data_IF_335161964174
#
_entry.id   IF_335161964174
#
_cell.length_a   1.000
_cell.length_b   1.000
_cell.length_c   1.000
_cell.angle_alpha   90.00
_cell.angle_beta   90.00
_cell.angle_gamma   90.00
#
_symmetry.space_group_name_H-M   'P 1'
#
loop_
_entity.id
_entity.type
_entity.pdbx_description
1 polymer ?
#
# COMPACT_ATOMS: atom_id res chain seq x y z
N UNK A 1 -17.33 -24.83 6.38
CA UNK A 1 -16.73 -24.24 5.31
C UNK A 1 -15.29 -24.10 6.14
N UNK A 2 -14.49 -24.95 5.29
CA UNK A 2 -13.06 -24.94 5.97
C UNK A 2 -12.02 -23.60 4.96
N UNK A 3 -11.83 -22.43 6.01
CA UNK A 3 -11.15 -21.33 5.70
C UNK A 3 -9.74 -22.02 5.22
N UNK A 4 -9.86 -22.21 4.21
CA UNK A 4 -8.13 -22.51 3.44
C UNK A 4 -7.46 -21.72 3.91
N UNK A 5 -6.57 -20.66 4.73
CA UNK A 5 -5.86 -20.00 5.13
C UNK A 5 -4.40 -20.65 3.97
N UNK A 6 -4.58 -19.94 2.84
CA UNK A 6 -3.41 -20.05 1.92
C UNK A 6 -2.45 -19.08 2.52
N UNK A 7 -1.24 -19.87 3.03
CA UNK A 7 -0.28 -18.59 3.74
C UNK A 7 0.35 -17.56 2.23
N UNK A 8 0.14 -16.29 2.44
CA UNK A 8 -0.11 -15.25 1.42
C UNK A 8 1.92 -15.19 1.72
N UNK A 9 2.50 -15.61 0.73
CA UNK A 9 3.84 -15.42 0.69
C UNK A 9 3.84 -13.70 0.09
N UNK A 10 4.92 -12.86 0.98
CA UNK A 10 5.26 -11.77 0.54
C UNK A 10 5.91 -11.75 -0.97
N UNK A 11 5.95 -10.89 -1.65
CA UNK A 11 6.92 -10.93 -2.86
C UNK A 11 8.12 -10.71 -2.04
N UNK A 12 9.25 -11.54 -2.80
CA UNK A 12 10.73 -10.64 -2.99
C UNK A 12 10.92 -9.97 -3.68
N UNK A 13 10.22 -10.39 -4.88
CA UNK A 13 10.96 -9.36 -6.07
C UNK A 13 9.36 -8.46 -7.26
N UNK A 14 9.53 -7.28 -7.82
CA UNK A 14 8.18 -7.11 -8.18
C UNK A 14 7.17 -8.01 -9.14
N UNK A 15 8.34 -8.89 -9.89
CA UNK A 15 7.62 -9.87 -10.59
C UNK A 15 6.85 -11.42 -9.88
N UNK A 16 6.70 -10.66 -8.87
CA UNK A 16 5.71 -11.55 -7.57
C UNK A 16 4.59 -11.09 -7.58
N UNK A 17 4.17 -10.31 -7.90
CA UNK A 17 3.26 -9.17 -7.53
C UNK A 17 2.45 -9.85 -9.09
N UNK A 18 1.66 -11.03 -8.86
CA UNK A 18 0.87 -11.43 -10.38
C UNK A 18 -0.93 -10.89 -9.85
N UNK A 19 -1.41 -11.20 -11.05
CA UNK A 19 -2.76 -10.91 -10.70
C UNK A 19 -3.47 -11.56 -9.55
N UNK A 20 -3.21 -13.33 -9.41
CA UNK A 20 -2.90 -13.85 -8.72
C UNK A 20 -3.02 -13.73 -7.20
N UNK A 21 -2.27 -13.54 -6.98
CA UNK A 21 -1.52 -12.87 -5.67
C UNK A 21 -2.39 -11.46 -5.17
N UNK A 22 -2.79 -10.39 -6.22
CA UNK A 22 -3.21 -9.21 -5.73
C UNK A 22 -4.55 -10.00 -5.64
N UNK A 23 -5.54 -10.93 -6.12
CA UNK A 23 -6.64 -11.57 -5.63
C UNK A 23 -6.51 -12.40 -4.65
N UNK A 24 -5.47 -12.94 -3.66
CA UNK A 24 -5.19 -13.48 -2.89
C UNK A 24 -5.49 -12.39 -1.47
N UNK A 25 -4.83 -11.58 -2.04
CA UNK A 25 -4.30 -10.13 -0.76
C UNK A 25 -5.96 -9.38 -0.89
N UNK A 26 -6.15 -9.37 -1.61
CA UNK A 26 -7.57 -8.24 -1.85
C UNK A 26 -8.93 -9.16 -1.38
N UNK A 27 -9.28 -10.38 -1.70
CA UNK A 27 -10.43 -10.68 -2.08
C UNK A 27 -10.80 -11.08 -0.42
N UNK A 28 -10.31 -11.28 0.76
CA UNK A 28 -10.82 -10.92 1.71
C UNK A 28 -11.53 -9.57 2.17
N UNK A 29 -11.02 -8.48 1.79
CA UNK A 29 -11.51 -7.34 1.57
C UNK A 29 -13.05 -7.02 0.45
N UNK A 30 -13.31 -8.40 -0.30
CA UNK A 30 -14.42 -8.10 -1.19
C UNK A 30 -14.24 -7.51 -2.23
N UNK A 31 -12.69 -7.41 -2.73
CA UNK A 31 -12.26 -6.60 -3.85
C UNK A 31 -11.66 -7.79 -5.13
N UNK A 32 -12.28 -8.23 -5.79
CA UNK A 32 -12.09 -8.90 -6.90
C UNK A 32 -11.24 -8.15 -8.18
N UNK A 33 -9.94 -8.43 -8.29
CA UNK A 33 -9.10 -7.98 -9.43
C UNK A 33 -9.31 -8.12 -11.24
N UNK A 34 -9.64 -7.54 -11.75
CA UNK A 34 -9.69 -8.37 -13.27
C UNK A 34 -8.97 -7.93 -14.17
N UNK A 35 -8.29 -6.68 -14.28
CA UNK A 35 -6.94 -6.43 -14.77
C UNK A 35 -6.17 -5.87 -13.78
N UNK A 36 -4.88 -6.11 -13.87
CA UNK A 36 -3.51 -5.20 -13.63
C UNK A 36 -2.62 -4.78 -14.80
N UNK A 37 -1.99 -3.70 -14.13
CA UNK A 37 -1.22 -2.75 -15.15
C UNK A 37 -0.36 -1.95 -14.18
N UNK A 38 1.56 -2.00 -14.86
CA UNK A 38 2.39 -1.12 -13.74
C UNK A 38 2.23 -0.22 -15.13
N UNK A 39 2.20 1.07 -14.04
CA UNK A 39 1.93 2.90 -14.53
C UNK A 39 3.02 3.60 -14.04
N UNK A 40 4.33 2.73 -13.88
CA UNK A 40 5.81 3.40 -13.81
C UNK A 40 5.94 3.81 -12.06
N UNK A 41 7.58 4.52 -11.96
CA UNK A 41 7.36 4.43 -10.90
C UNK A 41 6.87 5.94 -10.35
N UNK A 42 6.17 5.87 -8.81
CA UNK A 42 5.68 7.07 -7.92
C UNK A 42 6.80 7.47 -6.90
N UNK A 43 8.16 7.11 -6.87
CA UNK A 43 9.19 8.05 -5.61
C UNK A 43 9.44 8.99 -6.39
N UNK A 44 9.72 10.37 -5.24
CA UNK A 44 9.78 11.59 -5.70
C UNK A 44 11.44 11.95 -4.91
N UNK A 45 12.34 10.68 -5.38
CA UNK A 45 13.34 10.38 -4.35
C UNK A 45 14.26 9.15 -4.94
N UNK A 46 15.24 8.96 -4.22
CA UNK A 46 16.07 7.47 -4.36
C UNK A 46 15.51 6.66 -3.22
N UNK A 47 14.82 5.70 -3.45
CA UNK A 47 14.07 4.68 -2.92
C UNK A 47 14.64 3.55 -1.91
N UNK A 48 15.38 3.84 -0.80
CA UNK A 48 16.81 3.30 -0.09
C UNK A 48 16.09 2.30 0.41
N UNK A 49 14.82 2.63 1.11
CA UNK A 49 14.55 1.63 1.62
C UNK A 49 12.90 1.13 1.72
N UNK A 50 12.27 0.95 0.42
CA UNK A 50 11.37 1.11 -0.41
C UNK A 50 11.55 1.39 -1.78
N UNK A 51 10.85 0.97 -2.63
CA UNK A 51 9.90 1.46 -4.05
C UNK A 51 8.79 2.18 -3.95
N UNK A 52 8.25 2.56 -4.53
CA UNK A 52 6.78 3.24 -4.72
C UNK A 52 6.54 3.14 -6.29
N UNK A 53 5.86 2.43 -6.43
CA UNK A 53 5.25 1.68 -8.06
C UNK A 53 3.75 2.13 -8.03
N UNK A 54 3.27 3.03 -9.07
CA UNK A 54 1.95 3.10 -9.34
C UNK A 54 1.48 2.24 -10.18
N UNK A 55 -0.06 1.44 -9.95
CA UNK A 55 -0.30 0.43 -10.87
C UNK A 55 -1.80 0.55 -10.50
N UNK A 56 -2.47 0.17 -11.77
CA UNK A 56 -3.82 0.84 -12.43
C UNK A 56 -4.15 -0.81 -12.57
N UNK A 57 -5.53 -0.61 -11.54
CA UNK A 57 -6.16 -2.04 -11.25
C UNK A 57 -7.42 -1.42 -11.90
N UNK A 58 -8.20 -2.67 -12.47
CA UNK A 58 -9.61 -2.93 -12.78
C UNK A 58 -10.23 -3.79 -12.17
N UNK A 59 -11.02 -3.19 -11.25
CA UNK A 59 -11.85 -4.12 -9.84
C UNK A 59 -13.31 -3.96 -9.67
N UNK A 60 -13.70 -5.37 -9.36
CA UNK A 60 -14.94 -5.41 -8.98
C UNK A 60 -14.92 -5.56 -7.42
N UNK A 61 -16.00 -4.92 -7.20
CA UNK A 61 -16.64 -5.30 -5.44
C UNK A 61 -17.65 -6.15 -5.57
N UNK A 62 -17.26 -7.05 -5.08
CA UNK A 62 -18.60 -8.32 -4.24
C UNK A 62 -20.16 -7.83 -4.07
N UNK A 63 -19.99 -6.99 -3.57
CA UNK A 63 -21.29 -6.53 -2.98
C UNK A 63 -22.27 -5.14 -4.07
N UNK A 64 -21.59 -5.06 -5.04
CA UNK A 64 -22.39 -4.15 -5.91
C UNK A 64 -22.20 -4.89 -7.30
N UNK A 65 -21.50 -5.76 -7.94
CA UNK A 65 -21.20 -5.92 -9.07
C UNK A 65 -20.63 -5.13 -9.95
N UNK A 66 -20.19 -4.06 -9.43
CA UNK A 66 -19.79 -2.64 -9.90
C UNK A 66 -18.22 -2.90 -10.13
N UNK A 67 -17.92 -2.26 -11.88
CA UNK A 67 -16.51 -2.45 -12.37
C UNK A 67 -16.28 -1.11 -11.98
N UNK A 68 -14.65 -1.22 -11.53
CA UNK A 68 -14.34 0.40 -11.15
C UNK A 68 -12.79 0.07 -11.41
N UNK A 69 -12.17 1.18 -11.90
CA UNK A 69 -10.90 1.79 -12.55
C UNK A 69 -10.09 2.26 -11.15
N UNK A 70 -9.17 1.64 -10.73
CA UNK A 70 -8.27 2.55 -9.28
C UNK A 70 -6.83 2.96 -10.10
N UNK A 71 -6.75 3.74 -9.57
CA UNK A 71 -4.80 3.87 -9.10
C UNK A 71 -4.29 3.82 -7.80
N UNK A 72 -3.83 3.01 -7.45
CA UNK A 72 -2.84 3.11 -6.14
C UNK A 72 -1.45 2.83 -6.43
N UNK A 73 -0.72 2.50 -5.55
CA UNK A 73 0.74 2.70 -5.18
C UNK A 73 0.89 1.86 -4.34
N UNK A 74 2.00 1.07 -4.74
CA UNK A 74 2.35 0.10 -4.58
C UNK A 74 3.77 0.33 -3.70
N UNK A 75 3.80 -0.74 -2.29
CA UNK A 75 4.96 -0.05 -1.47
C UNK A 75 5.86 -1.16 -1.84
N UNK A 76 7.28 -1.41 -2.64
CA UNK A 76 7.61 -2.92 -2.44
C UNK A 76 8.90 -2.46 -1.30
N UNK A 77 9.02 -3.54 -0.72
CA UNK A 77 10.72 -3.37 0.06
C UNK A 77 11.72 -3.69 -0.85
N UNK A 78 12.77 -3.46 -0.33
CA UNK A 78 14.38 -3.43 -0.97
C UNK A 78 13.95 -5.11 -1.42
N UNK A 79 14.90 -5.67 -2.72
CA UNK A 79 15.30 -7.14 -2.78
C UNK A 79 16.50 -7.89 -1.64
N UNK A 80 17.43 -6.32 -2.05
CA UNK A 80 18.69 -6.80 -1.07
C UNK A 80 19.04 -7.25 -0.04
N UNK A 81 18.58 -8.88 0.49
CA UNK A 81 18.64 -9.01 1.72
C UNK A 81 18.34 -8.55 3.29
N UNK A 82 19.97 -7.70 3.27
CA UNK A 82 20.45 -7.12 4.67
C UNK A 82 19.53 -5.78 4.49
N UNK A 83 18.88 -5.64 3.70
CA UNK A 83 18.71 -3.97 4.02
C UNK A 83 16.81 -4.46 3.91
N UNK A 84 16.54 -5.49 3.21
CA UNK A 84 15.54 -6.34 3.07
C UNK A 84 14.91 -6.33 4.66
N UNK A 85 15.46 -7.54 5.48
CA UNK A 85 15.64 -7.90 6.74
C UNK A 85 15.61 -6.98 7.78
N UNK A 86 16.31 -5.88 7.63
CA UNK A 86 16.44 -4.50 8.29
C UNK A 86 14.38 -3.74 7.82
N UNK A 87 14.50 -3.57 6.98
CA UNK A 87 13.16 -2.60 6.45
C UNK A 87 11.94 -3.80 7.32
N UNK A 88 11.97 -5.14 7.36
CA UNK A 88 11.14 -5.91 7.95
C UNK A 88 10.78 -5.98 9.47
N UNK A 89 12.43 -6.09 9.92
CA UNK A 89 12.28 -6.27 10.77
C UNK A 89 12.28 -5.39 11.84
N UNK A 90 12.11 -4.14 11.69
CA UNK A 90 11.91 -2.60 12.50
C UNK A 90 10.60 -2.27 12.09
N UNK A 91 9.57 -3.02 12.06
CA UNK A 91 7.97 -2.21 11.41
C UNK A 91 7.80 -1.50 11.12
N UNK A 92 8.87 -1.30 9.51
CA UNK A 92 8.58 0.16 8.79
C UNK A 92 7.66 0.49 8.38
N UNK A 93 6.91 -0.37 7.66
CA UNK A 93 5.24 -0.08 6.98
C UNK A 93 4.30 -0.22 8.37
N UNK A 94 4.62 -1.01 9.35
CA UNK A 94 3.64 -0.78 10.14
C UNK A 94 3.51 0.96 10.87
N UNK A 95 4.48 1.44 11.51
CA UNK A 95 5.13 2.47 11.54
C UNK A 95 4.62 3.87 11.16
N UNK A 96 4.35 3.29 9.56
CA UNK A 96 4.32 4.28 8.30
C UNK A 96 2.74 4.32 8.34
N UNK A 97 2.33 2.95 8.52
CA UNK A 97 0.42 2.99 8.51
C UNK A 97 -0.20 3.72 9.25
N UNK A 98 0.84 3.62 10.92
CA UNK A 98 0.82 4.12 12.04
C UNK A 98 0.71 6.19 11.43
N UNK A 99 1.63 6.63 11.08
CA UNK A 99 1.90 7.89 10.91
C UNK A 99 0.61 8.37 9.33
N UNK A 100 0.47 7.53 8.87
CA UNK A 100 -0.45 7.77 7.83
C UNK A 100 -2.28 7.94 8.61
N UNK A 101 -2.27 6.86 9.42
CA UNK A 101 -4.12 6.57 9.53
C UNK A 101 -4.24 7.21 11.13
N UNK A 102 -3.36 7.84 11.97
CA UNK A 102 -3.55 7.60 12.90
C UNK A 102 -2.84 9.34 13.76
N UNK A 103 -1.81 9.34 13.38
CA UNK A 103 -0.48 10.23 13.72
C UNK A 103 -0.97 11.52 12.88
N UNK A 104 -1.19 11.63 11.61
CA UNK A 104 -1.13 13.15 10.92
C UNK A 104 -2.20 13.24 10.60
N UNK A 105 -3.46 12.69 11.14
CA UNK A 105 -5.03 13.01 11.24
C UNK A 105 -5.24 13.57 12.64
N UNK A 106 -4.65 13.46 13.47
CA UNK A 106 -4.12 13.93 15.09
C UNK A 106 -3.44 14.58 14.88
N UNK A 107 -2.56 15.06 14.29
CA UNK A 107 -1.48 16.43 14.03
C UNK A 107 -2.46 17.63 13.37
N UNK A 108 -2.69 17.23 12.16
CA UNK A 108 -4.12 17.70 11.73
C UNK A 108 -4.65 18.60 12.77
N UNK A 109 -5.90 17.89 13.15
CA UNK A 109 -6.93 18.18 13.97
C UNK A 109 -6.65 19.09 15.56
N UNK A 110 -5.43 19.25 15.79
CA UNK A 110 -4.50 19.67 17.02
C UNK A 110 -4.13 21.08 16.67
N UNK A 111 -3.70 21.34 15.32
CA UNK A 111 -3.52 22.61 14.20
C UNK A 111 -4.74 23.29 14.16
N UNK A 112 -5.79 22.66 13.66
CA UNK A 112 -6.85 23.04 13.51
C UNK A 112 -7.50 23.89 15.06
N UNK A 113 -7.42 23.17 15.44
CA UNK A 113 -7.78 23.51 17.17
C UNK A 113 -7.67 24.74 17.55
N UNK A 114 -5.92 24.92 17.00
CA UNK A 114 -5.28 26.04 17.69
C UNK A 114 -5.70 27.04 16.79
N UNK A 115 -5.96 27.11 15.41
CA UNK A 115 -6.21 28.16 14.25
C UNK A 115 -4.89 28.39 13.41
N UNK A 116 -4.24 27.42 13.51
CA UNK A 116 -2.66 27.49 12.38
C UNK A 116 -3.67 27.41 11.02
N UNK A 117 -2.83 28.19 10.17
CA UNK A 117 -3.58 27.99 8.55
C UNK A 117 -3.15 26.80 8.15
N UNK A 118 -3.32 26.83 7.19
CA UNK A 118 -3.08 25.28 5.97
C UNK A 118 -1.25 25.69 5.78
N UNK A 119 -1.57 26.77 4.93
CA UNK A 119 -0.01 27.22 4.65
C UNK A 119 1.51 27.52 5.68
N UNK A 120 1.34 27.04 7.15
CA UNK A 120 1.74 26.81 8.16
C UNK A 120 2.12 25.89 9.06
N UNK A 121 1.37 24.77 8.36
CA UNK A 121 1.49 23.45 8.66
C UNK A 121 2.86 22.45 8.85
N UNK A 122 2.92 22.56 7.43
CA UNK A 122 4.10 21.50 6.42
C UNK A 122 4.76 22.03 6.16
N UNK A 123 5.42 23.05 5.84
CA UNK A 123 6.07 23.95 5.59
C UNK A 123 8.33 23.45 5.77
#
# INVERSE_FOLDING_TARGET
>A
MEENSREIKLPEKPEDISLEWLNLVLNPHQIQVEEFTWAGDANHGRGYLSSLNRVHLRVRKNSLDLIQDMSIILKTVPTEPQIRAYTLAKGFCRNELQMYTQVLPAVKEFLDERGVSERNRFS
#
